data_IF_842784773914
#
_entry.id   IF_842784773914
#
_cell.length_a   1.000
_cell.length_b   1.000
_cell.length_c   1.000
_cell.angle_alpha   90.00
_cell.angle_beta   90.00
_cell.angle_gamma   90.00
#
_symmetry.space_group_name_H-M   'P 1'
#
loop_
_entity.id
_entity.type
_entity.pdbx_description
1 polymer ?
#
# COMPACT_ATOMS: atom_id res chain seq x y z
N UNK A 1 2.68 1.51 -14.16
CA UNK A 1 3.44 1.70 -12.76
C UNK A 1 4.47 1.73 -12.94
N UNK A 2 5.46 1.28 -13.59
CA UNK A 2 7.04 1.39 -13.57
C UNK A 2 7.19 2.86 -14.65
N UNK A 3 6.84 3.63 -15.35
CA UNK A 3 6.96 4.23 -16.48
C UNK A 3 6.60 5.38 -15.77
N UNK A 4 5.80 5.55 -14.24
CA UNK A 4 5.59 6.77 -13.73
C UNK A 4 6.73 7.33 -12.16
N UNK A 5 7.52 6.54 -12.16
CA UNK A 5 8.26 7.27 -11.23
C UNK A 5 9.59 8.41 -12.06
N UNK A 6 10.31 7.60 -13.35
CA UNK A 6 10.97 8.39 -14.18
C UNK A 6 10.22 9.58 -14.59
N UNK A 7 9.06 9.07 -14.85
CA UNK A 7 8.02 10.61 -15.30
C UNK A 7 8.33 11.96 -14.18
N UNK A 8 7.68 11.16 -13.04
CA UNK A 8 8.08 12.40 -12.10
C UNK A 8 9.42 12.99 -11.78
N UNK A 9 10.47 12.00 -11.67
CA UNK A 9 11.85 12.02 -11.72
C UNK A 9 12.16 13.32 -12.27
N UNK A 10 11.84 13.42 -13.84
CA UNK A 10 12.27 13.82 -14.59
C UNK A 10 11.58 15.51 -14.52
N UNK A 11 10.34 15.31 -14.27
CA UNK A 11 9.17 16.66 -14.29
C UNK A 11 9.39 17.85 -13.07
N UNK A 12 9.99 17.07 -11.99
CA UNK A 12 9.64 17.52 -10.31
C UNK A 12 11.08 17.53 -9.46
N UNK A 13 11.07 19.08 -9.07
CA UNK A 13 12.47 19.28 -8.25
C UNK A 13 12.56 18.22 -7.35
N UNK A 14 13.83 18.06 -6.55
CA UNK A 14 13.85 17.29 -5.87
C UNK A 14 13.35 17.59 -4.03
N UNK A 15 13.53 18.58 -4.39
CA UNK A 15 12.62 19.08 -2.67
C UNK A 15 11.21 18.23 -2.73
N UNK A 16 10.01 18.99 -3.87
CA UNK A 16 9.04 18.85 -4.06
C UNK A 16 8.58 16.93 -4.45
N UNK A 17 9.52 16.06 -4.42
CA UNK A 17 9.28 14.59 -4.85
C UNK A 17 8.72 14.16 -3.78
N UNK A 18 8.78 14.23 -1.95
CA UNK A 18 7.66 14.02 -1.00
C UNK A 18 6.45 14.25 -1.24
N UNK A 19 6.01 15.36 -1.57
CA UNK A 19 4.86 15.81 -1.82
C UNK A 19 4.20 15.20 -3.27
N UNK A 20 4.76 15.29 -4.71
CA UNK A 20 3.99 14.90 -5.84
C UNK A 20 3.49 13.14 -4.90
N UNK A 21 4.40 12.44 -4.69
CA UNK A 21 4.12 11.19 -4.22
C UNK A 21 3.12 11.56 -3.42
N UNK A 22 3.03 11.74 -2.16
CA UNK A 22 1.47 11.84 -1.24
C UNK A 22 0.93 12.39 -2.29
N UNK A 23 0.56 13.65 -2.73
CA UNK A 23 -0.26 13.67 -4.21
C UNK A 23 -0.85 12.75 -4.94
N UNK A 24 0.01 12.02 -5.71
CA UNK A 24 -0.36 10.86 -6.12
C UNK A 24 -0.93 9.67 -5.70
N UNK A 25 -0.39 9.27 -4.13
CA UNK A 25 -1.21 8.42 -3.82
C UNK A 25 -2.48 8.62 -3.14
N UNK A 26 -2.70 10.32 -2.56
CA UNK A 26 -3.93 10.15 -2.64
C UNK A 26 -4.99 10.09 -3.68
N UNK A 27 -4.55 10.86 -4.41
CA UNK A 27 -5.75 10.53 -6.28
C UNK A 27 -5.86 9.10 -6.09
N UNK A 28 -4.90 8.45 -5.68
CA UNK A 28 -4.75 7.12 -6.69
C UNK A 28 -6.19 6.33 -5.36
N UNK A 29 -5.71 6.46 -3.83
CA UNK A 29 -6.98 6.39 -3.00
C UNK A 29 -7.88 6.90 -3.00
N UNK A 30 -8.32 8.19 -3.56
CA UNK A 30 -9.33 9.03 -3.89
C UNK A 30 -10.13 7.89 -4.92
N UNK A 31 -10.01 7.92 -6.02
CA UNK A 31 -10.29 6.83 -7.23
C UNK A 31 -11.04 5.61 -6.69
N UNK A 32 -9.64 4.83 -5.87
CA UNK A 32 -10.50 4.17 -5.49
C UNK A 32 -11.51 4.37 -4.58
N UNK A 33 -11.61 4.38 -3.49
CA UNK A 33 -12.62 4.29 -2.85
C UNK A 33 -13.70 5.09 -3.22
N UNK A 34 -13.58 5.92 -4.28
CA UNK A 34 -14.46 6.33 -4.93
C UNK A 34 -15.43 5.17 -5.90
N UNK A 35 -14.10 4.60 -6.50
CA UNK A 35 -14.94 3.30 -7.31
C UNK A 35 -15.54 2.36 -6.53
N UNK A 36 -15.10 1.87 -5.65
CA UNK A 36 -15.73 0.91 -4.70
C UNK A 36 -17.60 1.35 -4.62
N UNK A 37 -17.16 3.02 -4.03
CA UNK A 37 -18.84 2.96 -3.56
C UNK A 37 -19.08 3.47 -4.80
N UNK A 38 -19.50 3.86 -6.32
CA UNK A 38 -19.57 3.75 -7.31
C UNK A 38 -20.25 2.36 -7.51
N UNK A 39 -19.59 1.28 -7.02
CA UNK A 39 -19.38 0.00 -7.85
C UNK A 39 -20.75 -0.52 -7.20
N UNK A 40 -20.63 -0.55 -5.69
CA UNK A 40 -21.68 -0.76 -4.74
C UNK A 40 -22.87 0.00 -5.32
N UNK A 41 -23.11 1.49 -5.47
CA UNK A 41 -24.48 2.17 -6.06
C UNK A 41 -24.68 1.52 -7.11
N UNK A 42 -24.25 0.84 -8.17
CA UNK A 42 -24.35 0.56 -9.18
C UNK A 42 -25.43 -1.01 -9.42
N UNK A 43 -24.50 -1.92 -8.44
CA UNK A 43 -24.68 -2.89 -8.02
C UNK A 43 -26.01 -2.83 -7.55
N UNK A 44 -26.35 -2.07 -6.50
CA UNK A 44 -27.63 -1.82 -6.09
C UNK A 44 -29.13 -1.44 -7.34
N UNK A 45 -28.67 -0.56 -7.71
CA UNK A 45 -29.48 -0.04 -8.86
C UNK A 45 -29.41 -1.55 -10.10
N UNK A 46 -28.79 -1.47 -10.62
CA UNK A 46 -28.46 -3.01 -11.67
C UNK A 46 -29.38 -4.06 -11.32
N UNK A 47 -29.57 -4.04 -9.89
CA UNK A 47 -30.41 -5.32 -9.17
C UNK A 47 -29.47 -6.61 -9.87
N UNK A 48 -28.44 -6.32 -9.01
CA UNK A 48 -27.01 -7.40 -9.18
C UNK A 48 -27.21 -8.07 -10.83
N UNK A 49 -27.54 -7.22 -11.77
CA UNK A 49 -27.00 -7.54 -13.28
C UNK A 49 -25.84 -7.16 -13.29
N UNK A 50 -24.82 -8.50 -13.23
CA UNK A 50 -23.33 -7.81 -13.41
C UNK A 50 -22.90 -7.61 -14.67
N UNK A 51 -23.54 -7.81 -15.96
CA UNK A 51 -23.42 -7.41 -17.57
C UNK A 51 -23.64 -5.73 -17.44
N UNK A 52 -24.28 -5.41 -16.54
CA UNK A 52 -24.44 -3.74 -16.75
C UNK A 52 -23.06 -2.72 -15.79
N UNK A 53 -22.54 -3.48 -14.78
CA UNK A 53 -21.46 -3.25 -13.80
C UNK A 53 -20.25 -3.73 -15.13
N UNK A 54 -20.22 -4.76 -16.02
CA UNK A 54 -19.17 -4.86 -16.91
C UNK A 54 -18.90 -3.80 -17.96
N UNK A 55 -20.21 -3.51 -18.18
CA UNK A 55 -20.27 -2.32 -19.17
C UNK A 55 -20.18 -1.13 -19.20
N UNK A 56 -20.11 -0.56 -18.13
CA UNK A 56 -19.83 0.59 -17.10
C UNK A 56 -18.44 0.53 -17.31
N UNK A 57 -17.83 -0.60 -16.70
CA UNK A 57 -16.26 -0.83 -16.31
C UNK A 57 -16.07 -0.61 -17.68
N UNK A 58 -15.84 -1.36 -18.37
CA UNK A 58 -15.42 -1.22 -19.71
C UNK A 58 -15.81 0.38 -20.62
N UNK A 59 -16.76 1.34 -20.32
CA UNK A 59 -16.36 2.54 -20.77
C UNK A 59 -15.57 3.47 -20.18
N UNK A 60 -15.19 3.25 -18.63
CA UNK A 60 -14.53 3.90 -18.10
C UNK A 60 -13.11 3.76 -18.47
N UNK A 61 -12.74 2.64 -18.91
CA UNK A 61 -11.54 2.16 -19.68
C UNK A 61 -11.04 2.55 -20.71
N UNK A 62 -12.13 2.66 -21.69
CA UNK A 62 -12.29 2.99 -22.96
C UNK A 62 -12.13 4.85 -23.04
N UNK A 63 -12.95 5.08 -21.86
CA UNK A 63 -12.80 6.81 -21.78
C UNK A 63 -11.28 7.11 -21.15
N UNK A 64 -11.23 6.25 -20.10
CA UNK A 64 -9.20 6.44 -19.80
C UNK A 64 -8.07 6.58 -20.43
N UNK A 65 -8.61 5.60 -22.01
CA UNK A 65 -7.75 5.42 -23.02
C UNK A 65 -7.40 6.27 -24.38
N UNK A 66 -8.96 7.27 -24.14
CA UNK A 66 -9.00 8.62 -24.73
C UNK A 66 -8.46 9.86 -24.49
N UNK A 67 -8.57 9.77 -22.57
CA UNK A 67 -7.80 11.09 -22.19
C UNK A 67 -6.51 10.38 -22.38
N UNK A 68 -5.81 9.73 -22.27
CA UNK A 68 -4.43 9.77 -22.29
C UNK A 68 -3.98 9.78 -24.39
N UNK A 69 -4.39 10.05 -25.02
CA UNK A 69 -4.03 10.08 -26.29
C UNK A 69 -3.57 11.70 -26.45
N UNK A 70 -3.95 12.64 -26.39
CA UNK A 70 -3.66 13.81 -26.07
C UNK A 70 -1.99 14.37 -25.33
N UNK A 71 -2.08 13.52 -23.82
CA UNK A 71 -0.68 13.58 -23.45
C UNK A 71 0.09 12.52 -23.85
N UNK A 72 0.15 11.77 -24.60
CA UNK A 72 0.95 10.85 -25.13
C UNK A 72 2.59 11.41 -25.15
N UNK A 73 2.27 12.49 -26.18
CA UNK A 73 3.85 13.29 -26.18
C UNK A 73 4.60 13.57 -24.88
N UNK A 74 4.11 13.66 -24.21
CA UNK A 74 4.32 13.99 -22.86
C UNK A 74 4.69 12.86 -22.15
N UNK A 75 4.14 11.74 -22.07
CA UNK A 75 4.33 10.36 -21.36
C UNK A 75 5.46 9.65 -21.98
N UNK A 76 5.88 9.93 -23.48
CA UNK A 76 7.02 9.30 -24.08
C UNK A 76 8.11 9.71 -23.54
N UNK A 77 8.45 8.37 -22.89
CA UNK A 77 10.88 8.61 -22.47
C UNK A 77 10.73 8.07 -23.59
N UNK A 78 11.85 8.97 -23.82
CA UNK A 78 13.13 8.56 -24.69
C UNK A 78 13.48 7.17 -24.49
N UNK A 79 12.83 6.35 -25.42
CA UNK A 79 14.05 4.81 -25.20
C UNK A 79 15.42 5.25 -24.79
N UNK A 80 16.10 5.43 -23.70
CA UNK A 80 17.80 5.38 -23.71
C UNK A 80 18.23 4.08 -24.52
N UNK A 81 18.09 3.81 -26.05
CA UNK A 81 18.62 2.26 -26.50
C UNK A 81 19.97 2.51 -25.98
N UNK A 82 20.02 1.87 -24.56
CA UNK A 82 21.11 1.01 -23.75
C UNK A 82 20.69 -0.15 -24.68
N UNK A 83 22.08 -0.67 -25.37
CA UNK A 83 21.94 -2.43 -25.70
C UNK A 83 21.42 -3.07 -24.45
N UNK A 84 20.36 -3.63 -24.82
CA UNK A 84 20.16 -4.40 -24.11
C UNK A 84 21.17 -5.65 -23.90
N UNK A 85 21.86 -5.71 -22.50
CA UNK A 85 22.55 -6.51 -22.22
C UNK A 85 22.10 -7.71 -21.92
N UNK A 86 22.73 -8.61 -22.52
CA UNK A 86 22.21 -9.88 -22.57
C UNK A 86 22.73 -10.53 -21.06
N UNK A 87 22.43 -9.85 -19.89
CA UNK A 87 23.24 -10.02 -18.96
C UNK A 87 21.70 -11.14 -18.62
N UNK A 88 21.99 -12.18 -17.96
CA UNK A 88 21.03 -13.46 -17.46
C UNK A 88 20.24 -12.67 -16.76
N UNK A 89 18.85 -12.98 -16.25
CA UNK A 89 17.89 -12.68 -15.02
C UNK A 89 18.22 -12.43 -14.30
N UNK A 90 19.22 -13.51 -13.56
CA UNK A 90 19.79 -13.62 -12.67
C UNK A 90 20.78 -12.00 -11.68
N UNK A 91 21.58 -11.62 -12.82
CA UNK A 91 22.57 -10.87 -12.59
C UNK A 91 22.26 -9.51 -12.31
N UNK A 92 20.99 -9.41 -13.32
CA UNK A 92 20.27 -7.92 -13.21
C UNK A 92 19.48 -7.85 -11.90
N UNK A 93 18.61 -9.42 -10.96
CA UNK A 93 17.95 -9.23 -9.87
C UNK A 93 19.19 -8.89 -8.90
N UNK A 94 20.62 -9.68 -9.10
CA UNK A 94 21.45 -9.21 -8.13
C UNK A 94 22.39 -7.28 -7.95
N UNK A 95 22.09 -6.78 -9.51
CA UNK A 95 22.62 -5.57 -9.38
C UNK A 95 21.21 -5.26 -8.39
N UNK A 96 20.10 -5.20 -9.25
CA UNK A 96 18.79 -4.72 -8.49
C UNK A 96 18.75 -4.53 -7.31
N UNK A 97 18.92 -5.28 -6.35
CA UNK A 97 19.10 -5.58 -5.07
C UNK A 97 20.46 -4.84 -4.43
N UNK A 98 21.57 -5.17 -5.11
CA UNK A 98 22.98 -4.43 -4.47
C UNK A 98 22.48 -3.13 -4.41
N UNK A 99 21.76 -2.41 -5.71
CA UNK A 99 21.70 -0.99 -5.56
C UNK A 99 20.35 -0.85 -4.23
N UNK A 100 19.27 -1.38 -3.96
CA UNK A 100 18.99 -1.31 -3.33
C UNK A 100 18.91 -1.03 -1.82
N UNK A 101 20.29 -2.33 -1.51
CA UNK A 101 20.75 -2.60 -0.19
C UNK A 101 22.01 -1.43 -0.34
N UNK A 102 22.56 -0.71 -1.10
CA UNK A 102 23.13 0.40 -1.19
C UNK A 102 22.61 1.83 -0.07
N UNK A 103 21.28 2.18 -0.96
CA UNK A 103 20.15 3.04 -0.61
C UNK A 103 20.01 3.21 0.80
N UNK A 104 19.34 1.32 1.24
CA UNK A 104 18.76 1.74 2.37
C UNK A 104 20.24 1.73 3.71
N UNK A 105 21.22 1.29 3.10
CA UNK A 105 22.15 1.10 4.20
C UNK A 105 22.57 2.85 4.22
N UNK A 106 22.94 3.54 3.54
CA UNK A 106 23.51 4.79 4.09
C UNK A 106 21.90 5.69 4.31
N UNK A 107 20.40 5.48 4.62
CA UNK A 107 19.81 6.22 4.97
C UNK A 107 19.00 5.71 6.13
N UNK A 108 19.34 4.14 7.04
CA UNK A 108 19.09 3.67 7.87
C UNK A 108 19.96 3.43 8.91
N UNK A 109 20.01 3.15 9.95
CA UNK A 109 20.90 2.20 11.01
C UNK A 109 20.82 0.68 11.04
N UNK A 110 19.66 0.47 10.25
CA UNK A 110 19.22 -1.11 10.48
C UNK A 110 19.71 -1.92 9.27
N UNK A 111 20.48 -2.74 9.45
CA UNK A 111 20.51 -3.89 8.03
C UNK A 111 19.36 -3.52 7.18
N UNK A 112 19.91 -3.62 5.72
CA UNK A 112 18.95 -3.75 4.60
C UNK A 112 17.59 -4.66 4.93
N UNK A 113 18.40 -6.10 4.89
CA UNK A 113 17.70 -7.56 5.26
C UNK A 113 17.01 -7.45 6.27
N UNK A 114 16.94 -6.80 7.16
CA UNK A 114 15.87 -6.46 8.06
C UNK A 114 15.01 -5.56 8.30
N UNK A 115 15.45 -4.12 7.35
CA UNK A 115 14.50 -3.21 6.89
C UNK A 115 13.61 -4.11 6.33
N UNK A 116 13.88 -4.74 4.72
CA UNK A 116 13.11 -5.66 3.52
C UNK A 116 12.45 -6.46 4.37
N UNK A 117 12.32 -7.04 5.45
CA UNK A 117 11.72 -8.52 6.00
C UNK A 117 10.47 -7.61 6.69
N UNK A 118 10.90 -6.59 7.23
CA UNK A 118 10.49 -5.57 8.07
C UNK A 118 8.97 -4.90 8.03
N UNK A 119 9.74 -4.15 6.21
CA UNK A 119 8.32 -3.89 5.37
C UNK A 119 7.15 -4.55 4.68
N UNK A 120 8.03 -6.16 3.80
CA UNK A 120 7.38 -6.81 3.78
C UNK A 120 6.62 -7.73 4.37
N UNK A 121 6.70 -8.25 5.51
CA UNK A 121 5.58 -8.16 7.05
C UNK A 121 4.78 -7.43 7.00
N UNK A 122 4.99 -5.88 7.41
CA UNK A 122 3.75 -5.07 7.48
C UNK A 122 2.63 -4.61 6.45
N UNK A 123 3.55 -4.66 5.25
CA UNK A 123 2.78 -4.97 3.55
C UNK A 123 1.70 -6.32 3.85
N UNK A 124 2.45 -7.53 4.60
CA UNK A 124 1.87 -8.86 4.38
C UNK A 124 0.63 -8.70 5.58
N UNK A 125 0.84 -7.87 6.78
CA UNK A 125 -0.38 -7.60 7.48
C UNK A 125 -1.05 -6.57 7.43
N UNK A 126 -0.66 -5.38 7.24
CA UNK A 126 -1.79 -4.32 6.47
C UNK A 126 -3.22 -4.96 5.49
N UNK A 127 -2.11 -5.59 4.34
CA UNK A 127 -3.09 -6.11 3.37
C UNK A 127 -4.03 -7.32 3.72
N UNK A 128 -3.79 -7.78 5.12
CA UNK A 128 -4.78 -8.86 5.38
C UNK A 128 -5.53 -8.46 6.63
N UNK A 129 -6.12 -7.12 6.92
CA UNK A 129 -6.49 -6.61 8.07
C UNK A 129 -8.06 -6.83 7.34
N UNK A 130 -8.43 -6.47 6.09
CA UNK A 130 -9.65 -6.50 5.36
C UNK A 130 -9.68 -7.83 6.10
N UNK A 131 -9.35 -8.97 5.44
CA UNK A 131 -9.88 -10.53 5.45
C UNK A 131 -10.11 -10.68 6.73
N UNK A 132 -8.80 -10.17 7.70
CA UNK A 132 -9.41 -10.72 9.29
C UNK A 132 -11.07 -10.16 9.26
N UNK A 133 -11.15 -8.86 9.19
CA UNK A 133 -12.55 -8.31 9.34
C UNK A 133 -13.61 -8.76 9.04
N UNK A 134 -13.27 -9.05 7.69
CA UNK A 134 -14.22 -9.88 7.12
C UNK A 134 -15.02 -10.76 8.24
N UNK A 135 -14.01 -11.70 8.53
CA UNK A 135 -14.62 -12.82 8.93
C UNK A 135 -15.18 -12.68 10.61
N UNK A 136 -14.02 -11.45 11.24
CA UNK A 136 -14.57 -11.34 12.43
C UNK A 136 -16.49 -10.62 12.43
N UNK A 137 -16.40 -9.49 11.70
CA UNK A 137 -17.91 -8.98 11.61
C UNK A 137 -19.29 -9.98 11.17
N UNK A 138 -18.51 -11.05 10.52
CA UNK A 138 -19.43 -12.11 10.69
C UNK A 138 -19.99 -13.00 11.79
N UNK A 139 -19.27 -13.04 13.13
CA UNK A 139 -19.56 -13.11 14.25
C UNK A 139 -19.68 -11.77 15.14
N UNK A 140 -19.35 -10.92 14.90
CA UNK A 140 -19.20 -9.58 16.33
C UNK A 140 -19.70 -8.68 15.02
N UNK A 141 -20.33 -7.59 16.26
CA UNK A 141 -20.63 -6.50 15.38
C UNK A 141 -19.57 -5.02 16.24
N UNK A 142 -19.52 -4.36 14.84
CA UNK A 142 -18.76 -3.20 15.48
C UNK A 142 -19.99 -1.75 15.92
N UNK A 143 -20.04 -1.57 17.25
CA UNK A 143 -21.13 -0.38 17.02
C UNK A 143 -22.35 -0.54 16.93
N UNK A 144 -22.65 -1.77 16.68
CA UNK A 144 -24.17 -2.34 16.55
C UNK A 144 -24.68 -2.09 15.19
N UNK A 145 -23.33 -1.57 14.53
CA UNK A 145 -23.60 -1.40 12.91
C UNK A 145 -23.80 -3.23 12.31
N UNK A 146 -25.12 -3.42 10.97
CA UNK A 146 -24.56 -4.44 9.98
C UNK A 146 -23.27 -4.97 9.66
N UNK A 147 -23.45 -6.15 9.49
CA UNK A 147 -22.17 -6.79 8.91
C UNK A 147 -21.54 -5.45 7.34
N UNK A 148 -22.80 -4.98 6.95
CA UNK A 148 -21.72 -3.95 5.47
C UNK A 148 -21.72 -2.59 5.85
N UNK A 149 -22.10 -2.50 6.87
CA UNK A 149 -21.98 -1.55 7.77
C UNK A 149 -20.55 -1.20 8.03
N UNK A 150 -20.29 -2.20 9.13
CA UNK A 150 -19.10 -2.74 9.72
C UNK A 150 -17.80 -2.73 8.60
N UNK A 151 -18.08 -3.23 7.57
CA UNK A 151 -17.15 -3.05 7.08
C UNK A 151 -16.84 -2.27 6.16
N UNK A 152 -17.53 -1.51 5.82
CA UNK A 152 -17.73 0.04 5.00
C UNK A 152 -16.67 0.76 6.27
N UNK A 153 -17.13 0.95 7.57
CA UNK A 153 -16.16 1.58 8.17
C UNK A 153 -14.63 1.43 8.95
N UNK A 154 -14.47 0.01 8.27
CA UNK A 154 -12.75 -1.03 8.31
C UNK A 154 -12.70 0.09 7.31
N UNK A 155 -12.97 -0.25 6.20
CA UNK A 155 -12.06 0.37 4.94
C UNK A 155 -12.29 1.61 4.77
N UNK A 156 -13.40 2.50 5.42
CA UNK A 156 -13.17 3.84 5.33
C UNK A 156 -11.75 4.56 6.24
N UNK A 157 -11.76 3.73 7.61
CA UNK A 157 -10.82 4.17 8.51
C UNK A 157 -9.22 3.50 7.94
N UNK A 158 -9.22 2.08 7.43
CA UNK A 158 -8.09 1.95 6.15
C UNK A 158 -7.64 2.79 5.29
N UNK A 159 -8.40 3.34 4.13
CA UNK A 159 -8.15 4.33 2.93
C UNK A 159 -7.95 5.69 4.05
N UNK A 160 -9.02 5.84 4.74
CA UNK A 160 -9.12 7.41 5.49
C UNK A 160 -7.37 7.64 6.22
N UNK A 161 -7.00 6.76 7.14
CA UNK A 161 -5.68 6.50 7.74
C UNK A 161 -4.56 7.19 6.72
N UNK A 162 -4.55 5.81 5.90
CA UNK A 162 -3.68 5.90 4.91
C UNK A 162 -3.62 7.63 3.90
N UNK A 163 -4.62 8.21 3.51
CA UNK A 163 -5.09 9.21 3.31
C UNK A 163 -4.06 10.37 4.12
N UNK A 164 -4.53 10.70 5.37
CA UNK A 164 -4.47 11.40 6.09
C UNK A 164 -3.10 11.35 6.23
N UNK A 165 -2.49 9.79 6.34
CA UNK A 165 -0.34 9.90 6.51
C UNK A 165 0.07 10.61 5.34
N UNK A 166 -0.55 10.17 3.99
CA UNK A 166 -0.08 10.81 3.25
C UNK A 166 0.26 11.78 2.66
N UNK A 167 -1.31 13.10 3.51
CA UNK A 167 -1.38 14.25 3.14
C UNK A 167 0.09 15.28 3.98
N UNK A 168 -0.30 14.27 4.99
CA UNK A 168 0.83 15.20 5.88
C UNK A 168 2.12 14.84 6.03
N UNK A 169 3.16 15.35 4.81
CA UNK A 169 4.26 15.10 4.64
C UNK A 169 5.15 15.91 5.76
N UNK A 170 4.76 17.09 6.24
CA UNK A 170 5.72 17.39 7.17
C UNK A 170 5.67 17.60 8.60
N UNK A 171 4.68 16.22 9.36
CA UNK A 171 4.56 16.27 10.67
C UNK A 171 6.19 15.80 10.70
N UNK A 172 5.59 15.01 12.50
CA UNK A 172 6.68 15.02 13.15
C UNK A 172 7.07 13.42 13.19
N UNK A 173 6.48 12.78 12.83
CA UNK A 173 6.35 10.82 11.84
C UNK A 173 6.69 11.06 10.31
N UNK A 174 7.22 12.03 9.76
CA UNK A 174 7.56 12.12 8.42
C UNK A 174 8.68 12.05 8.94
N UNK A 175 9.28 13.00 9.41
CA UNK A 175 10.92 13.53 9.78
C UNK A 175 11.62 12.32 10.51
N UNK A 176 10.86 11.31 11.37
CA UNK A 176 11.49 10.04 11.46
C UNK A 176 12.44 9.15 10.57
N UNK A 177 13.33 8.85 10.80
CA UNK A 177 14.08 7.55 9.94
C UNK A 177 13.42 6.60 9.99
N UNK A 178 13.55 5.99 8.48
CA UNK A 178 12.60 4.98 8.23
C UNK A 178 12.36 3.55 8.82
N UNK A 179 13.47 3.21 9.63
CA UNK A 179 13.53 2.12 10.33
C UNK A 179 12.42 2.40 12.28
N UNK A 180 12.72 3.51 12.43
CA UNK A 180 12.19 4.38 13.49
C UNK A 180 10.68 4.32 13.20
N UNK A 181 9.84 5.03 12.42
CA UNK A 181 9.13 5.15 11.69
C UNK A 181 8.28 3.66 11.41
N UNK A 182 9.41 2.39 10.63
CA UNK A 182 8.69 1.00 10.64
C UNK A 182 8.69 0.29 12.34
N UNK A 183 9.27 0.55 13.62
CA UNK A 183 9.22 -0.31 14.69
C UNK A 183 8.27 0.62 15.23
N UNK A 184 7.69 2.15 14.94
CA UNK A 184 6.59 2.68 15.35
C UNK A 184 5.26 2.03 15.03
N UNK A 185 5.42 1.70 13.49
CA UNK A 185 3.70 1.08 13.14
C UNK A 185 3.67 -0.35 13.65
N UNK A 186 5.14 -1.10 13.57
CA UNK A 186 4.99 -2.55 13.98
C UNK A 186 3.86 -2.43 15.21
N UNK A 187 4.98 -1.57 16.62
CA UNK A 187 3.87 -1.69 17.70
C UNK A 187 2.60 -0.93 17.79
N UNK A 188 2.36 -0.40 16.95
CA UNK A 188 1.05 0.54 16.84
C UNK A 188 0.20 -1.23 16.40
N UNK A 189 0.61 -1.84 15.31
CA UNK A 189 -0.30 -3.10 14.78
C UNK A 189 -0.04 -4.17 16.24
N UNK A 190 0.84 -4.59 16.92
CA UNK A 190 1.04 -5.01 17.86
C UNK A 190 -0.41 -4.83 18.79
N UNK A 191 -0.54 -3.72 19.01
CA UNK A 191 -1.81 -3.27 20.35
C UNK A 191 -2.77 -3.33 19.46
N UNK A 192 -2.92 -3.24 17.98
CA UNK A 192 -4.68 -3.59 17.42
C UNK A 192 -4.44 -5.35 17.64
N UNK A 193 -3.34 -5.75 17.68
CA UNK A 193 -3.73 -7.50 17.57
C UNK A 193 -4.08 -7.97 19.02
N UNK A 194 -2.93 -7.37 20.02
CA UNK A 194 -3.82 -7.16 21.47
C UNK A 194 -5.23 -7.35 21.99
N UNK A 195 -5.54 -5.69 21.29
CA UNK A 195 -6.74 -4.93 21.49
C UNK A 195 -8.05 -6.31 21.06
N UNK A 196 -7.72 -6.81 20.01
CA UNK A 196 -8.41 -7.12 19.77
C UNK A 196 -8.49 -8.87 20.70
N UNK A 197 -7.50 -9.61 20.59
CA UNK A 197 -6.88 -11.19 20.88
C UNK A 197 -7.74 -10.88 22.98
N UNK A 198 -7.58 -9.91 23.71
CA UNK A 198 -8.17 -9.89 24.66
C UNK A 198 -9.69 -8.69 24.65
N UNK A 199 -10.37 -9.04 23.68
CA UNK A 199 -11.71 -8.27 24.04
C UNK A 199 -11.97 -7.17 24.29
N UNK A 200 -10.99 -5.75 24.49
CA UNK A 200 -11.13 -4.60 24.39
C UNK A 200 -12.02 -4.37 24.12
N UNK A 201 -12.68 -3.18 23.95
CA UNK A 201 -13.76 -2.27 23.60
C UNK A 201 -13.31 -1.74 22.02
N UNK A 202 -14.53 -2.64 21.15
CA UNK A 202 -14.16 -2.62 19.74
C UNK A 202 -13.44 -0.98 19.06
N UNK A 203 -13.91 0.19 19.81
CA UNK A 203 -13.44 1.59 19.27
C UNK A 203 -11.36 1.50 19.86
N UNK A 204 -11.61 0.89 20.68
CA UNK A 204 -10.09 1.15 20.99
C UNK A 204 -9.23 0.19 20.06
N UNK A 205 -9.71 -0.69 19.59
CA UNK A 205 -8.79 -1.38 17.98
C UNK A 205 -9.13 -0.94 16.76
N UNK A 206 -9.88 0.39 16.60
CA UNK A 206 -10.53 1.08 15.42
C UNK A 206 -9.62 2.28 15.70
N UNK A 207 -9.42 2.67 16.64
CA UNK A 207 -8.82 3.80 16.93
C UNK A 207 -6.87 3.62 16.79
N UNK A 208 -6.64 2.57 17.24
CA UNK A 208 -5.50 2.02 17.15
C UNK A 208 -4.98 1.44 15.68
N UNK A 209 -6.22 1.27 14.93
CA UNK A 209 -5.91 0.62 13.57
C UNK A 209 -6.24 2.14 12.77
N UNK A 210 -6.87 3.40 12.80
CA UNK A 210 -6.79 4.11 12.20
C UNK A 210 -5.41 4.71 12.18
N UNK A 211 -4.36 5.08 13.77
CA UNK A 211 -3.22 5.09 13.93
C UNK A 211 -1.62 4.18 13.46
N UNK A 212 -2.55 3.14 13.14
CA UNK A 212 -1.35 2.39 12.35
C UNK A 212 -1.34 2.69 10.92
N UNK A 213 -2.87 2.68 10.48
CA UNK A 213 -2.44 3.20 8.82
C UNK A 213 -2.02 4.34 8.30
N UNK A 214 -2.37 5.49 9.20
CA UNK A 214 -1.79 6.72 9.23
C UNK A 214 -0.36 6.81 9.20
N UNK A 215 0.32 5.96 10.16
CA UNK A 215 1.19 5.78 9.62
C UNK A 215 2.00 5.04 9.02
N UNK A 216 0.86 3.63 7.83
CA UNK A 216 1.60 3.23 7.21
C UNK A 216 1.51 3.99 5.77
N UNK A 217 0.47 5.16 5.60
CA UNK A 217 0.46 6.00 5.10
C UNK A 217 2.04 6.84 4.40
N UNK A 218 2.34 6.93 5.22
CA UNK A 218 4.01 7.67 5.70
C UNK A 218 4.84 6.71 5.05
N UNK A 219 5.26 5.60 5.00
CA UNK A 219 6.17 4.90 4.59
C UNK A 219 6.01 4.42 2.99
N UNK A 220 5.17 4.43 2.29
CA UNK A 220 5.36 4.00 0.68
C UNK A 220 6.12 5.20 0.18
N UNK A 221 5.28 6.91 0.64
CA UNK A 221 5.98 7.88 -0.19
C UNK A 221 7.37 8.29 0.37
N UNK A 222 7.92 7.56 1.54
CA UNK A 222 9.41 8.39 2.22
C UNK A 222 9.93 6.91 1.33
N UNK A 223 10.27 6.12 1.24
CA UNK A 223 10.77 4.88 0.54
C UNK A 223 10.95 4.98 -0.98
N UNK A 224 9.68 5.75 -1.28
CA UNK A 224 9.72 6.16 -2.87
C UNK A 224 10.46 7.21 -3.35
N UNK A 225 10.49 8.25 -2.41
CA UNK A 225 11.41 9.67 -1.78
C UNK A 225 13.03 9.20 -1.99
N UNK A 226 13.20 8.30 -1.25
CA UNK A 226 14.64 7.68 -1.33
C UNK A 226 15.39 7.00 -1.90
N UNK A 227 14.22 6.36 -2.87
CA UNK A 227 14.76 5.73 -4.35
C UNK A 227 14.99 6.71 -5.37
N UNK A 228 14.24 8.05 -5.20
CA UNK A 228 14.32 8.88 -6.08
C UNK A 228 15.30 9.53 -6.10
N UNK A 229 15.51 10.10 -5.18
CA UNK A 229 17.01 10.86 -4.67
C UNK A 229 18.49 10.10 -4.91
N UNK A 230 18.23 8.95 -4.50
CA UNK A 230 19.46 8.06 -4.33
C UNK A 230 19.57 7.28 -5.75
N UNK A 231 19.10 7.13 -6.55
CA UNK A 231 19.07 6.28 -8.00
C UNK A 231 19.10 6.86 -9.11
N UNK A 232 19.96 6.81 -10.49
CA UNK A 232 19.82 7.09 -11.32
C UNK A 232 19.01 6.33 -12.32
N UNK A 233 18.24 7.37 -13.24
CA UNK A 233 16.71 7.57 -13.83
C UNK A 233 17.22 5.67 -14.64
N UNK A 234 18.22 5.76 -14.98
CA UNK A 234 18.26 3.94 -15.73
C UNK A 234 18.15 2.95 -15.21
N UNK A 235 18.38 2.83 -13.88
CA UNK A 235 17.96 1.72 -12.81
C UNK A 235 16.58 1.98 -11.60
N UNK A 236 16.14 3.14 -11.77
CA UNK A 236 15.16 3.33 -10.64
C UNK A 236 13.93 2.67 -11.23
N UNK A 237 13.42 2.53 -12.69
CA UNK A 237 12.55 2.01 -13.16
C UNK A 237 11.80 0.22 -12.93
N UNK A 238 13.15 -0.25 -13.44
CA UNK A 238 13.52 -1.73 -12.72
C UNK A 238 12.94 -1.55 -11.31
N UNK A 239 13.89 -0.74 -10.30
CA UNK A 239 14.49 -1.49 -9.15
C UNK A 239 12.79 -1.42 -8.40
N UNK A 240 12.41 0.04 -8.79
CA UNK A 240 10.81 0.21 -8.09
C UNK A 240 9.97 -0.69 -7.93
N UNK A 241 9.91 -0.87 -9.74
CA UNK A 241 9.36 -2.52 -10.34
C UNK A 241 9.30 -3.33 -9.35
N UNK A 242 10.85 -3.74 -9.20
CA UNK A 242 11.00 -4.74 -8.55
C UNK A 242 10.67 -4.65 -6.69
N UNK A 243 10.73 -3.84 -6.49
CA UNK A 243 10.28 -3.73 -4.92
C UNK A 243 8.62 -3.58 -4.75
N UNK A 244 8.14 -2.98 -5.72
CA UNK A 244 6.36 -3.45 -5.77
C UNK A 244 5.86 -4.04 -6.30
N UNK A 245 6.68 -4.71 -6.69
CA UNK A 245 6.25 -6.68 -7.05
C UNK A 245 6.22 -7.50 -5.99
N UNK A 246 7.54 -7.37 -4.80
CA UNK A 246 7.76 -7.74 -3.45
C UNK A 246 6.76 -7.37 -2.94
N UNK A 247 6.55 -6.25 -2.76
CA UNK A 247 5.78 -5.62 -1.67
C UNK A 247 3.91 -6.32 -2.50
N UNK A 248 3.07 -5.87 -3.45
CA UNK A 248 2.47 -6.56 -3.95
C UNK A 248 2.14 -8.24 -3.73
N UNK A 249 2.89 -8.54 -3.71
CA UNK A 249 3.11 -10.42 -3.74
C UNK A 249 2.59 -11.08 -2.02
N UNK A 250 3.67 -9.91 -1.37
CA UNK A 250 3.70 -10.00 -0.29
C UNK A 250 1.63 -9.81 0.45
N UNK A 251 1.19 -9.35 0.14
CA UNK A 251 -0.82 -9.11 0.30
C UNK A 251 -1.48 -10.09 0.20
N UNK A 252 -1.35 -10.99 -1.22
CA UNK A 252 -2.29 -12.60 -1.41
C UNK A 252 -1.44 -13.49 -0.45
N UNK A 253 -0.60 -13.53 -0.14
CA UNK A 253 0.07 -14.39 0.70
C UNK A 253 -0.38 -14.28 2.04
N UNK A 254 -0.27 -12.98 2.53
CA UNK A 254 -0.69 -13.00 3.92
C UNK A 254 -2.67 -12.96 3.84
N UNK A 255 -3.22 -12.23 3.10
CA UNK A 255 -4.69 -12.65 3.48
C UNK A 255 -4.86 -13.69 2.75
N UNK A 256 -4.42 -14.97 2.08
CA UNK A 256 -4.35 -16.10 2.07
C UNK A 256 -4.66 -16.92 3.67
N UNK A 257 -3.28 -16.72 4.22
CA UNK A 257 -3.10 -17.73 5.35
C UNK A 257 -3.91 -16.83 6.49
N UNK A 258 -3.91 -15.65 6.95
CA UNK A 258 -4.88 -14.96 7.71
C UNK A 258 -6.25 -15.31 7.52
N UNK A 259 -7.15 -15.20 5.94
CA UNK A 259 -8.49 -15.69 5.68
C UNK A 259 -8.60 -17.35 6.46
N UNK A 260 -7.61 -18.09 6.08
CA UNK A 260 -7.63 -19.71 6.72
C UNK A 260 -7.47 -19.51 8.34
N UNK A 261 -6.79 -19.21 8.54
CA UNK A 261 -6.80 -19.16 10.56
C UNK A 261 -7.64 -18.23 10.84
N UNK A 262 -7.95 -17.41 10.00
CA UNK A 262 -9.75 -16.65 11.18
C UNK A 262 -10.84 -17.47 10.98
N UNK A 263 -10.85 -18.08 9.43
CA UNK A 263 -11.95 -19.17 9.01
C UNK A 263 -12.08 -20.32 10.44
N UNK A 264 -10.70 -20.58 11.08
CA UNK A 264 -10.45 -21.79 11.92
C UNK A 264 -10.63 -21.07 13.77
N UNK A 265 -10.47 -20.14 13.57
CA UNK A 265 -10.19 -19.52 15.34
C UNK A 265 -9.24 -17.99 15.21
N UNK A 266 -10.29 -16.96 15.34
CA UNK A 266 -10.22 -15.63 15.58
C UNK A 266 -9.13 -15.49 16.73
N UNK A 267 -9.21 -16.18 17.85
CA UNK A 267 -8.58 -15.96 18.67
C UNK A 267 -6.86 -16.42 17.94
N UNK A 268 -6.65 -17.33 17.52
CA UNK A 268 -5.47 -17.95 17.09
C UNK A 268 -4.89 -16.70 16.19
N UNK A 269 -5.61 -15.85 15.11
CA UNK A 269 -5.53 -14.91 14.28
C UNK A 269 -4.96 -14.05 15.01
N UNK A 270 -5.86 -13.22 15.78
CA UNK A 270 -4.84 -12.24 16.66
C UNK A 270 -3.50 -12.08 17.32
N UNK A 271 -3.57 -13.44 17.81
CA UNK A 271 -2.44 -14.27 18.41
C UNK A 271 -1.09 -13.76 17.42
N UNK A 272 -1.11 -14.77 16.14
CA UNK A 272 -0.97 -15.20 15.22
C UNK A 272 -0.08 -13.42 14.70
N UNK A 273 -1.34 -12.79 14.06
CA UNK A 273 -0.83 -10.94 14.17
C UNK A 273 0.01 -11.01 14.77
N UNK A 274 -0.28 -10.82 16.34
CA UNK A 274 0.60 -9.88 17.28
C UNK A 274 1.84 -10.46 16.96
N UNK A 275 2.20 -11.59 16.83
CA UNK A 275 3.80 -12.55 16.40
C UNK A 275 4.42 -12.10 15.60
N UNK A 276 3.51 -11.76 14.84
CA UNK A 276 4.65 -11.99 13.06
C UNK A 276 4.73 -10.09 12.90
N UNK A 277 4.36 -9.49 13.39
CA UNK A 277 3.99 -7.78 13.92
C UNK A 277 5.50 -7.45 14.38
#
# INVERSE_FOLDING_TARGET
NGLRMPIIQKNIEQADLIEAYSFTQFISYICNLSGQAIGVWLLNISQNNFANIALVNALSFFLSACVLIPVKKELTYEKITKEISSDSFMKQLSEMFTSIKMIFNESSTTSFIHLLIAILLLNTIGGSITAIYNIFLLNQSILNFSYSQGLLVVEAILVGGILVGSLTPHDYFSKLPIDNLLKITAVVFILVGLSNLFHLSPIIGILLLSFATYLSGKVNPKINSLLLTNLPSNVLARTSNFLSLLFTLSIPIGTAVFSIVSSWNMNMTWLIFTIIT
#
